data_IF_047641629304
#
_entry.id   IF_047641629304
#
_cell.length_a   1.000
_cell.length_b   1.000
_cell.length_c   1.000
_cell.angle_alpha   90.00
_cell.angle_beta   90.00
_cell.angle_gamma   90.00
#
_symmetry.space_group_name_H-M   'P 1'
#
loop_
_entity.id
_entity.type
_entity.pdbx_description
1 polymer ?
#
# COMPACT_ATOMS: atom_id res chain seq x y z
N UNK A 1 -14.95 56.20 4.14
CA UNK A 1 -14.95 54.49 3.67
C UNK A 1 -14.13 53.92 4.49
N UNK A 2 -14.86 53.30 5.32
CA UNK A 2 -13.94 52.38 6.29
C UNK A 2 -13.59 50.69 5.50
N UNK A 3 -12.39 50.92 5.24
CA UNK A 3 -11.84 49.31 4.90
C UNK A 3 -12.41 48.49 5.34
N UNK A 4 -13.48 47.52 5.28
CA UNK A 4 -13.76 46.20 5.61
C UNK A 4 -12.25 45.33 5.27
N UNK A 5 -11.74 44.82 6.92
CA UNK A 5 -10.56 44.69 6.96
C UNK A 5 -11.60 43.24 7.05
N UNK A 6 -11.08 42.45 6.23
CA UNK A 6 -11.72 40.77 6.49
C UNK A 6 -10.69 40.19 7.75
N UNK A 7 -11.96 40.01 8.76
CA UNK A 7 -10.95 39.41 9.98
C UNK A 7 -10.77 37.96 9.34
N UNK A 8 -8.76 37.55 9.43
CA UNK A 8 -8.18 36.77 9.78
C UNK A 8 -8.78 35.73 10.60
N UNK A 9 -9.41 34.53 10.03
CA UNK A 9 -9.49 33.19 11.26
C UNK A 9 -8.59 32.81 11.11
N UNK A 10 -7.98 33.05 12.53
CA UNK A 10 -6.88 31.76 12.97
C UNK A 10 -7.82 30.62 13.83
N UNK A 11 -7.14 29.62 14.10
CA UNK A 11 -7.60 28.25 14.64
C UNK A 11 -6.94 28.70 16.40
N UNK A 12 -8.22 28.95 17.28
CA UNK A 12 -7.84 29.04 18.65
C UNK A 12 -7.82 28.03 19.96
N UNK A 13 -6.51 27.75 20.44
CA UNK A 13 -6.24 26.52 20.85
C UNK A 13 -6.28 26.88 22.75
N UNK A 14 -7.33 26.33 23.36
CA UNK A 14 -7.57 26.07 24.31
C UNK A 14 -7.35 24.77 25.02
N UNK A 15 -7.43 24.64 26.60
CA UNK A 15 -7.09 23.52 27.05
C UNK A 15 -8.78 23.02 27.04
N UNK A 16 -8.43 21.38 26.82
CA UNK A 16 -9.79 20.56 26.53
C UNK A 16 -10.52 20.52 25.54
N UNK A 17 -10.73 22.08 24.29
CA UNK A 17 -10.85 22.05 23.34
C UNK A 17 -10.08 21.49 22.23
N UNK A 18 -10.71 20.63 21.38
CA UNK A 18 -10.47 19.71 20.04
C UNK A 18 -10.36 20.94 19.09
N UNK A 19 -9.71 21.73 18.34
CA UNK A 19 -9.80 22.36 16.84
C UNK A 19 -10.49 21.95 15.81
N UNK A 20 -10.96 21.99 14.92
CA UNK A 20 -12.23 21.56 13.66
C UNK A 20 -10.56 21.80 12.55
N UNK A 21 -10.06 20.96 11.77
CA UNK A 21 -9.09 20.80 11.16
C UNK A 21 -9.22 21.19 9.83
N UNK A 22 -9.52 22.22 8.90
CA UNK A 22 -9.47 21.64 7.31
C UNK A 22 -8.07 21.03 6.63
N UNK A 23 -8.80 19.96 6.41
CA UNK A 23 -7.38 19.07 5.79
C UNK A 23 -7.93 19.39 4.54
N UNK A 24 -6.62 19.29 3.65
CA UNK A 24 -6.29 19.34 2.03
C UNK A 24 -5.73 18.57 1.73
N UNK A 25 -4.69 18.11 2.08
CA UNK A 25 -3.59 17.44 1.92
C UNK A 25 -3.22 16.43 2.69
N UNK A 26 -2.25 14.99 2.49
CA UNK A 26 -2.03 14.33 2.82
C UNK A 26 -0.63 14.38 4.41
N UNK A 27 -0.27 14.99 4.50
CA UNK A 27 0.66 15.91 5.39
C UNK A 27 0.96 17.24 5.89
N UNK A 28 1.22 17.24 7.20
CA UNK A 28 0.88 18.81 7.50
C UNK A 28 2.29 19.06 8.16
N UNK A 29 2.39 20.45 8.17
CA UNK A 29 3.73 21.17 8.36
C UNK A 29 3.69 21.89 9.56
N UNK A 30 4.02 22.00 10.69
CA UNK A 30 3.71 22.59 12.07
C UNK A 30 5.14 23.30 12.18
N UNK A 31 5.16 24.97 12.62
CA UNK A 31 5.99 25.87 13.26
C UNK A 31 5.83 26.97 14.02
N UNK A 32 6.62 26.94 15.12
CA UNK A 32 6.45 27.99 16.37
C UNK A 32 7.58 29.21 16.59
N UNK A 33 8.43 29.22 15.56
CA UNK A 33 9.92 29.43 15.88
C UNK A 33 9.70 30.73 14.20
N UNK A 34 10.02 31.95 14.23
CA UNK A 34 10.56 33.20 13.19
C UNK A 34 11.29 32.42 12.34
N UNK A 35 12.58 31.58 12.27
CA UNK A 35 13.19 30.89 11.56
C UNK A 35 12.07 29.58 10.94
N UNK A 36 11.90 28.75 11.96
CA UNK A 36 11.33 27.29 11.39
C UNK A 36 9.90 28.18 10.88
N UNK A 37 9.17 29.37 10.75
CA UNK A 37 8.25 29.95 9.87
C UNK A 37 8.37 29.52 8.19
N UNK A 38 9.84 30.35 8.64
CA UNK A 38 10.40 30.36 7.33
C UNK A 38 10.65 29.21 6.44
N UNK A 39 11.43 28.59 7.23
CA UNK A 39 11.52 27.37 6.72
C UNK A 39 10.57 26.56 6.05
N UNK A 40 9.10 26.64 7.15
CA UNK A 40 8.06 26.07 6.81
C UNK A 40 7.25 26.31 4.82
N UNK A 41 7.65 27.52 5.47
CA UNK A 41 6.81 28.48 3.75
C UNK A 41 7.49 27.80 2.91
N UNK A 42 8.76 28.35 3.10
CA UNK A 42 9.63 27.61 1.72
C UNK A 42 9.62 26.19 1.38
N UNK A 43 9.46 24.84 2.67
CA UNK A 43 8.96 23.54 2.33
C UNK A 43 8.15 23.64 1.47
N UNK A 44 6.77 24.35 2.48
CA UNK A 44 5.54 24.01 1.89
C UNK A 44 5.41 24.49 0.61
N UNK A 45 6.25 25.29 -0.27
CA UNK A 45 5.94 25.91 -2.10
C UNK A 45 6.95 24.66 -2.48
N UNK A 46 7.46 24.24 -2.23
CA UNK A 46 8.34 22.84 -2.64
C UNK A 46 8.06 21.51 -2.76
N UNK A 47 7.92 21.04 -1.35
CA UNK A 47 6.86 19.80 -1.63
C UNK A 47 5.52 20.20 -1.74
N UNK A 48 4.80 19.37 -2.41
CA UNK A 48 3.48 19.26 -2.83
C UNK A 48 2.67 18.45 -1.94
N UNK A 49 1.42 18.58 -1.65
CA UNK A 49 0.59 17.27 -0.86
C UNK A 49 0.63 18.26 1.12
N UNK A 50 1.06 19.32 1.31
CA UNK A 50 1.29 19.55 2.67
C UNK A 50 0.32 21.01 2.66
N UNK A 51 -0.18 20.76 3.96
CA UNK A 51 -1.57 21.64 4.95
C UNK A 51 -0.19 22.21 5.91
N UNK A 52 0.19 23.78 5.54
CA UNK A 52 0.53 24.59 6.69
C UNK A 52 0.30 24.99 7.89
N UNK A 53 0.72 24.78 9.19
CA UNK A 53 0.21 25.24 10.14
C UNK A 53 1.27 25.96 10.93
N UNK A 54 1.18 27.55 11.57
CA UNK A 54 2.24 28.06 12.38
C UNK A 54 1.08 29.43 13.06
N UNK A 55 2.48 29.94 14.08
CA UNK A 55 1.54 30.92 15.03
C UNK A 55 1.11 31.85 14.43
N UNK A 56 -0.21 32.60 15.01
CA UNK A 56 -0.21 33.90 13.98
C UNK A 56 0.31 34.93 14.27
N UNK A 57 1.28 35.37 16.01
CA UNK A 57 2.31 35.94 15.56
C UNK A 57 3.20 36.70 14.65
N UNK A 58 3.46 35.73 13.46
CA UNK A 58 4.17 35.37 12.57
C UNK A 58 3.65 35.45 10.92
N UNK A 59 2.64 36.12 11.21
CA UNK A 59 1.58 36.47 10.10
C UNK A 59 2.57 36.77 9.07
N UNK A 60 2.50 36.52 7.87
CA UNK A 60 2.97 37.42 6.54
C UNK A 60 1.69 38.34 5.81
N UNK A 61 0.35 38.21 5.78
CA UNK A 61 -0.77 38.81 5.20
C UNK A 61 -1.23 38.17 3.84
N UNK A 62 -0.40 36.87 3.80
CA UNK A 62 -0.95 36.20 2.40
C UNK A 62 -1.28 34.51 2.70
N UNK A 63 -1.78 34.12 3.80
CA UNK A 63 -1.75 33.08 4.76
C UNK A 63 -3.19 32.17 4.07
N UNK A 64 -4.02 33.68 3.73
CA UNK A 64 -5.28 33.14 3.23
C UNK A 64 -5.06 32.95 1.58
N UNK A 65 -4.53 33.52 0.84
CA UNK A 65 -4.46 33.47 -0.33
C UNK A 65 -3.31 31.76 -0.80
N UNK A 66 -2.49 31.77 0.14
CA UNK A 66 -1.89 30.41 -0.20
C UNK A 66 -2.71 29.40 0.96
N UNK A 67 -3.42 29.22 1.52
CA UNK A 67 -4.46 28.00 2.21
C UNK A 67 -3.72 27.92 3.38
N UNK A 68 -2.57 28.72 3.73
CA UNK A 68 -2.30 28.16 5.33
C UNK A 68 -2.88 28.85 6.61
N UNK A 69 -2.93 27.63 7.63
CA UNK A 69 -3.83 28.00 8.57
C UNK A 69 -3.20 28.46 9.86
N UNK A 70 -2.73 29.75 10.58
CA UNK A 70 -2.57 29.96 11.52
C UNK A 70 -3.30 29.76 12.72
N UNK A 71 -2.79 29.62 14.05
CA UNK A 71 -3.17 28.90 15.05
C UNK A 71 -2.37 30.37 16.44
N UNK A 72 -3.59 29.81 17.28
CA UNK A 72 -2.89 30.90 18.97
C UNK A 72 -3.13 30.36 19.89
N UNK A 73 -2.33 30.41 20.69
CA UNK A 73 -2.29 29.03 22.01
C UNK A 73 -1.06 28.10 21.76
N UNK A 74 -1.33 27.47 22.61
CA UNK A 74 -0.32 25.89 22.90
C UNK A 74 -0.13 25.09 21.74
N UNK A 75 0.85 25.31 20.69
CA UNK A 75 0.64 24.00 19.74
C UNK A 75 0.40 22.94 20.20
N UNK A 76 0.60 22.45 21.66
CA UNK A 76 0.46 21.09 22.27
C UNK A 76 -0.67 20.65 22.35
N UNK A 77 -2.15 21.49 21.93
CA UNK A 77 -3.24 21.57 21.50
C UNK A 77 -3.84 20.98 20.56
N UNK A 78 -2.77 21.81 19.08
CA UNK A 78 -3.03 21.60 18.07
C UNK A 78 -2.57 19.71 17.72
N UNK A 79 -2.01 19.07 17.97
CA UNK A 79 -1.70 18.00 17.72
C UNK A 79 -2.42 16.53 18.05
N UNK A 80 -3.67 16.46 19.14
CA UNK A 80 -5.03 15.73 19.38
C UNK A 80 -5.66 16.20 18.04
N UNK A 81 -5.71 16.84 17.29
CA UNK A 81 -6.71 17.35 15.85
C UNK A 81 -5.65 16.97 14.59
N UNK A 82 -4.44 17.05 14.89
CA UNK A 82 -3.57 16.61 13.41
C UNK A 82 -3.16 15.19 13.35
N UNK A 83 -2.83 14.73 14.84
CA UNK A 83 -2.61 13.02 14.85
C UNK A 83 -3.34 12.08 13.82
N UNK A 84 -4.82 12.29 14.05
CA UNK A 84 -6.08 11.32 13.52
C UNK A 84 -6.19 11.29 11.81
N UNK A 85 -5.75 12.96 11.52
CA UNK A 85 -6.11 12.98 9.85
C UNK A 85 -5.34 12.82 9.13
N UNK A 86 -4.08 13.16 9.44
CA UNK A 86 -2.75 12.93 8.52
C UNK A 86 -1.97 11.50 8.51
N UNK A 87 -1.27 11.65 7.43
CA UNK A 87 -0.86 10.31 7.03
C UNK A 87 1.00 10.49 7.66
N UNK A 88 1.12 12.33 7.51
CA UNK A 88 2.39 12.24 8.43
C UNK A 88 2.57 13.78 8.77
N UNK A 89 3.34 14.26 9.71
CA UNK A 89 3.25 15.03 10.08
C UNK A 89 4.57 15.99 10.37
N UNK A 90 5.55 16.73 9.63
CA UNK A 90 6.40 17.38 9.70
C UNK A 90 6.57 18.66 10.37
N UNK A 91 7.26 18.46 11.67
CA UNK A 91 7.29 19.64 12.75
C UNK A 91 8.95 19.98 13.17
N UNK A 92 8.52 21.69 12.84
CA UNK A 92 10.13 22.89 13.10
C UNK A 92 9.72 22.91 14.32
N UNK A 93 10.34 21.96 14.96
CA UNK A 93 10.51 22.13 16.80
C UNK A 93 11.41 21.55 17.35
N UNK A 94 11.96 21.78 18.02
CA UNK A 94 13.06 20.60 19.27
C UNK A 94 12.24 18.97 19.48
N UNK A 95 13.06 17.97 18.83
CA UNK A 95 13.03 16.91 19.13
C UNK A 95 12.50 16.57 20.37
N UNK A 96 13.10 17.24 21.30
CA UNK A 96 12.13 16.86 22.96
C UNK A 96 11.40 16.81 23.20
N UNK A 97 10.93 18.36 22.58
CA UNK A 97 9.41 18.83 22.78
C UNK A 97 8.38 18.40 21.64
N UNK A 98 8.85 18.11 20.75
CA UNK A 98 7.79 16.87 20.19
C UNK A 98 7.68 15.90 20.61
N UNK A 99 8.57 15.03 21.09
CA UNK A 99 8.68 13.45 22.26
C UNK A 99 7.27 13.75 23.01
N UNK A 100 7.15 14.76 23.67
CA UNK A 100 6.54 15.10 25.10
C UNK A 100 5.36 15.14 24.46
N UNK A 101 4.73 15.96 23.06
CA UNK A 101 3.76 16.71 22.93
C UNK A 101 2.84 15.07 22.43
N UNK A 102 4.05 14.70 21.13
CA UNK A 102 3.10 13.54 20.81
C UNK A 102 3.10 11.97 21.36
N UNK A 103 3.38 11.77 22.82
CA UNK A 103 3.70 10.70 23.93
C UNK A 103 1.83 9.89 24.32
N UNK A 104 1.49 11.38 24.23
CA UNK A 104 0.03 10.97 25.25
C UNK A 104 -0.90 10.48 23.91
N UNK A 105 -0.51 10.38 22.82
CA UNK A 105 -1.57 9.89 21.38
C UNK A 105 -1.25 8.98 20.89
N UNK A 106 0.28 8.33 21.26
CA UNK A 106 0.35 6.87 20.67
C UNK A 106 -0.28 5.95 21.56
N UNK A 107 -0.37 5.23 19.84
CA UNK A 107 -1.56 4.10 19.68
C UNK A 107 -1.01 2.90 19.27
N UNK A 108 -0.59 3.11 18.09
CA UNK A 108 0.30 1.50 17.61
C UNK A 108 0.89 1.87 16.11
N UNK A 109 2.31 1.28 16.12
CA UNK A 109 2.93 1.89 14.78
C UNK A 109 1.99 1.47 13.02
N UNK A 110 1.35 0.74 13.55
CA UNK A 110 0.36 0.57 12.15
C UNK A 110 -0.57 2.07 11.87
N UNK A 111 -1.02 2.60 13.27
CA UNK A 111 -2.07 3.77 12.84
C UNK A 111 -1.70 4.85 13.13
N UNK A 112 -0.80 5.00 13.80
CA UNK A 112 0.32 6.05 14.29
C UNK A 112 0.85 7.07 12.91
N UNK A 113 0.47 8.58 12.96
CA UNK A 113 1.09 9.04 11.59
C UNK A 113 2.48 8.81 11.30
N UNK A 114 3.45 8.89 10.44
CA UNK A 114 4.58 9.17 10.45
C UNK A 114 5.06 10.81 10.98
N UNK A 115 5.84 10.65 11.51
CA UNK A 115 6.38 11.38 12.75
C UNK A 115 8.34 12.17 11.94
N UNK A 116 8.06 13.38 11.27
CA UNK A 116 9.19 14.06 10.88
C UNK A 116 9.94 15.46 11.45
N UNK A 117 10.47 15.31 12.61
CA UNK A 117 11.16 16.65 12.85
C UNK A 117 12.59 17.32 12.37
N UNK A 118 12.53 18.26 12.21
CA UNK A 118 13.69 19.08 11.54
C UNK A 118 13.92 20.55 12.39
N UNK A 119 14.97 21.23 12.43
CA UNK A 119 15.35 21.71 13.43
C UNK A 119 15.67 23.10 12.87
N UNK A 120 15.34 24.13 13.92
CA UNK A 120 15.16 25.00 13.25
C UNK A 120 15.62 25.96 12.23
N UNK A 121 17.19 25.64 11.81
CA UNK A 121 18.42 25.94 11.08
C UNK A 121 18.13 25.16 9.98
N UNK A 122 16.93 23.65 9.70
CA UNK A 122 16.79 22.96 8.25
C UNK A 122 18.21 22.33 8.07
N UNK A 123 19.18 22.03 9.13
CA UNK A 123 20.26 20.89 9.01
C UNK A 123 19.90 19.53 9.11
N UNK A 124 19.23 19.35 9.86
CA UNK A 124 18.82 18.46 10.11
C UNK A 124 17.19 17.58 9.68
N UNK A 125 16.92 16.79 9.28
CA UNK A 125 15.58 16.06 8.81
C UNK A 125 15.62 14.46 9.09
N UNK A 126 14.44 14.25 10.82
CA UNK A 126 14.60 13.44 11.40
C UNK A 126 13.36 12.28 11.30
N UNK A 127 13.68 11.10 11.50
CA UNK A 127 12.29 10.45 10.82
C UNK A 127 12.48 10.30 12.84
N UNK A 128 11.19 10.35 13.35
CA UNK A 128 10.55 10.08 14.93
C UNK A 128 9.91 9.13 15.24
N UNK A 129 9.08 8.61 14.73
CA UNK A 129 7.69 7.58 14.54
C UNK A 129 7.16 7.32 13.76
N UNK A 130 6.69 5.83 13.63
CA UNK A 130 6.09 5.22 12.82
C UNK A 130 6.55 5.03 10.81
N UNK A 131 8.21 4.64 10.98
CA UNK A 131 9.37 4.99 10.20
C UNK A 131 9.17 4.06 9.09
N UNK A 132 8.54 2.71 9.11
CA UNK A 132 7.97 1.95 7.94
C UNK A 132 6.72 2.10 7.50
N UNK A 133 5.80 1.67 8.17
CA UNK A 133 4.17 1.69 8.10
C UNK A 133 3.64 2.84 7.98
N UNK A 134 3.99 3.70 8.90
CA UNK A 134 3.16 5.01 9.03
C UNK A 134 4.39 5.78 7.75
N UNK A 135 5.51 5.56 6.76
CA UNK A 135 5.91 6.37 6.63
C UNK A 135 6.67 7.35 6.35
N UNK A 136 7.43 7.36 7.75
CA UNK A 136 8.06 8.52 8.74
C UNK A 136 9.60 8.44 7.61
N UNK A 137 10.24 7.10 7.69
CA UNK A 137 11.46 7.06 6.65
C UNK A 137 11.51 7.91 5.71
N UNK A 138 10.13 7.28 4.59
CA UNK A 138 10.58 7.85 2.55
C UNK A 138 10.05 9.52 3.12
N UNK A 139 9.24 9.83 3.94
CA UNK A 139 8.76 11.06 4.30
C UNK A 139 10.10 12.06 4.69
N UNK A 140 11.05 11.45 5.16
CA UNK A 140 12.18 11.96 5.82
C UNK A 140 13.19 12.27 5.04
N UNK A 141 12.96 11.17 3.62
CA UNK A 141 14.08 10.94 2.59
C UNK A 141 14.10 12.35 1.72
N UNK A 142 12.48 12.36 1.08
CA UNK A 142 11.99 13.33 0.26
C UNK A 142 12.24 14.88 1.11
N UNK A 143 11.66 14.76 2.61
CA UNK A 143 12.26 16.29 2.76
C UNK A 143 13.54 16.71 2.91
N UNK A 144 14.31 16.03 2.92
CA UNK A 144 15.74 16.08 3.11
C UNK A 144 16.21 16.63 1.57
N UNK A 145 15.68 15.60 0.97
CA UNK A 145 16.31 15.75 -0.49
C UNK A 145 15.69 17.40 -1.12
N UNK A 146 14.45 17.95 -0.64
CA UNK A 146 13.73 19.21 -0.79
C UNK A 146 14.86 20.27 -0.24
N UNK A 147 15.35 19.90 0.69
CA UNK A 147 16.08 21.36 1.50
C UNK A 147 17.70 21.09 1.35
N UNK A 148 18.41 19.66 0.71
CA UNK A 148 19.65 19.35 0.09
C UNK A 148 19.99 19.02 1.84
N UNK A 149 19.40 18.40 1.95
CA UNK A 149 20.72 17.77 3.30
C UNK A 149 20.57 16.73 3.90
N UNK A 150 21.25 15.56 4.40
CA UNK A 150 21.18 14.26 5.16
C UNK A 150 19.90 14.40 5.88
N UNK A 151 19.43 12.91 5.66
CA UNK A 151 18.10 12.13 6.41
C UNK A 151 18.93 11.43 7.77
N UNK A 152 18.30 11.85 8.48
CA UNK A 152 18.28 10.44 9.71
C UNK A 152 17.63 10.15 10.21
N UNK A 153 17.86 8.51 9.91
CA UNK A 153 17.37 7.56 9.80
C UNK A 153 18.03 6.58 10.76
N UNK A 154 17.20 5.70 11.90
CA UNK A 154 17.56 4.96 12.96
C UNK A 154 17.45 3.27 12.53
N UNK A 155 16.04 3.32 11.84
CA UNK A 155 15.68 1.66 11.91
C UNK A 155 16.93 1.06 11.37
N UNK A 156 17.00 -0.36 11.90
CA UNK A 156 17.73 -1.32 11.38
C UNK A 156 18.25 -1.68 10.51
N UNK A 157 17.33 -2.27 10.14
CA UNK A 157 16.99 -2.59 8.14
C UNK A 157 17.16 -1.40 7.42
N UNK A 158 16.68 -0.25 7.62
CA UNK A 158 17.40 0.59 6.46
C UNK A 158 18.96 1.52 6.86
N UNK A 159 19.63 1.57 8.16
CA UNK A 159 21.11 1.57 8.02
C UNK A 159 21.39 0.22 7.58
N UNK A 160 21.38 -0.88 7.78
CA UNK A 160 21.94 -2.21 7.35
C UNK A 160 22.07 -2.11 5.87
N UNK A 161 21.24 -1.71 5.20
CA UNK A 161 20.33 -1.77 4.58
C UNK A 161 19.76 -3.13 3.88
N UNK A 162 19.12 -3.95 4.18
CA UNK A 162 19.01 -4.89 4.34
C UNK A 162 17.05 -5.08 4.18
N UNK A 163 16.80 -6.39 3.75
CA UNK A 163 15.18 -6.30 3.80
C UNK A 163 14.20 -5.83 4.70
N UNK A 164 12.97 -4.68 4.84
CA UNK A 164 12.25 -4.52 5.63
C UNK A 164 11.30 -5.31 5.56
N UNK A 165 10.79 -6.89 6.69
CA UNK A 165 10.09 -7.33 6.71
C UNK A 165 8.30 -6.92 6.26
N UNK A 166 8.53 -5.62 6.94
CA UNK A 166 7.11 -5.03 6.96
C UNK A 166 6.71 -4.44 5.91
N UNK A 167 7.59 -3.86 5.38
CA UNK A 167 6.98 -3.26 3.81
C UNK A 167 7.74 -4.28 2.50
N UNK A 168 8.34 -5.49 2.66
CA UNK A 168 9.16 -6.45 1.58
C UNK A 168 7.23 -6.62 0.99
N UNK A 169 7.51 -6.00 -0.68
CA UNK A 169 6.79 -6.27 -1.65
C UNK A 169 5.32 -5.09 -1.83
N UNK A 170 5.27 -4.19 -0.82
CA UNK A 170 4.22 -3.11 -0.59
C UNK A 170 4.47 -2.09 -1.79
N UNK A 171 5.19 -1.93 -2.32
CA UNK A 171 5.37 -1.40 -3.70
C UNK A 171 4.42 -1.92 -4.91
N UNK A 172 4.50 -3.37 -4.56
CA UNK A 172 3.53 -4.14 -5.58
C UNK A 172 2.03 -4.96 -4.79
N UNK A 173 1.57 -4.11 -4.18
CA UNK A 173 0.29 -4.46 -3.28
C UNK A 173 0.44 -5.70 -2.84
N UNK A 174 1.32 -6.51 -2.71
CA UNK A 174 1.56 -7.44 -1.91
C UNK A 174 1.11 -7.63 -0.29
N UNK A 175 -0.03 -8.39 0.03
CA UNK A 175 -0.27 -8.43 1.35
C UNK A 175 0.22 -9.79 2.12
N UNK A 176 0.28 -9.24 3.63
CA UNK A 176 0.70 -10.83 4.14
C UNK A 176 -0.60 -11.65 4.67
N UNK A 177 -0.47 -12.84 4.80
CA UNK A 177 -1.42 -13.33 5.45
C UNK A 177 -1.62 -13.43 6.96
N UNK A 178 -0.62 -13.43 7.68
CA UNK A 178 -0.32 -13.04 8.91
C UNK A 178 0.50 -11.92 9.51
N UNK A 179 0.42 -11.09 10.72
CA UNK A 179 1.08 -9.80 10.83
C UNK A 179 1.83 -10.50 12.15
N UNK A 180 1.38 -11.55 12.90
CA UNK A 180 2.01 -12.39 13.68
C UNK A 180 3.62 -13.00 14.11
N UNK A 181 4.38 -13.18 13.11
CA UNK A 181 5.50 -13.80 12.57
C UNK A 181 6.50 -12.17 12.35
N UNK A 182 5.95 -10.85 11.42
CA UNK A 182 6.59 -9.80 11.38
C UNK A 182 7.98 -9.42 12.18
N UNK A 183 7.74 -9.36 13.46
CA UNK A 183 8.54 -8.96 14.83
C UNK A 183 9.52 -9.64 14.66
N UNK A 184 9.86 -11.27 14.84
CA UNK A 184 10.53 -12.40 15.29
C UNK A 184 11.49 -12.49 13.47
N UNK A 185 10.88 -12.26 12.45
CA UNK A 185 11.51 -12.44 11.32
C UNK A 185 12.09 -11.55 11.15
N UNK A 186 11.43 -9.97 11.67
CA UNK A 186 12.53 -8.74 11.28
C UNK A 186 13.65 -9.00 12.32
N UNK A 187 13.44 -9.64 13.41
CA UNK A 187 14.80 -9.44 14.05
C UNK A 187 15.93 -10.52 13.67
N UNK A 188 15.56 -11.46 12.95
CA UNK A 188 16.67 -12.10 12.14
C UNK A 188 17.06 -12.42 11.28
N UNK A 189 16.22 -11.55 10.67
CA UNK A 189 16.93 -10.22 9.18
C UNK A 189 17.93 -9.28 9.70
N UNK A 190 17.39 -8.72 10.92
CA UNK A 190 18.51 -7.77 11.68
C UNK A 190 19.85 -8.31 12.14
N UNK A 191 19.66 -9.62 12.34
CA UNK A 191 20.47 -10.49 13.05
C UNK A 191 21.59 -10.91 12.43
N UNK A 192 21.11 -10.73 10.65
CA UNK A 192 21.90 -11.36 9.69
C UNK A 192 21.99 -13.39 9.99
N UNK A 193 20.72 -13.63 10.41
CA UNK A 193 20.70 -15.04 10.29
C UNK A 193 20.37 -15.68 8.75
N UNK A 194 20.23 -16.59 8.96
CA UNK A 194 20.28 -17.38 7.47
C UNK A 194 18.71 -17.09 7.33
N UNK A 195 18.35 -16.48 6.05
CA UNK A 195 17.18 -16.26 5.63
C UNK A 195 16.71 -16.33 4.20
N UNK A 196 15.55 -17.31 4.19
CA UNK A 196 14.98 -17.98 3.06
C UNK A 196 14.15 -16.51 2.77
N UNK A 197 14.30 -16.64 0.85
CA UNK A 197 13.43 -15.86 0.43
C UNK A 197 12.96 -16.72 -0.78
N UNK A 198 11.69 -17.28 -0.87
CA UNK A 198 11.13 -17.90 -1.52
C UNK A 198 10.06 -17.35 -2.16
N UNK A 199 10.06 -17.43 -4.06
CA UNK A 199 9.31 -16.65 -4.49
C UNK A 199 8.85 -17.83 -5.42
N UNK A 200 7.52 -17.78 -5.52
CA UNK A 200 6.77 -18.95 -6.06
C UNK A 200 6.01 -17.91 -7.58
N UNK A 201 5.67 -16.91 -6.87
CA UNK A 201 5.13 -15.71 -7.71
C UNK A 201 5.02 -14.65 -7.44
N UNK A 202 4.52 -13.77 -8.32
CA UNK A 202 5.12 -12.11 -8.03
C UNK A 202 6.15 -11.42 -8.41
N UNK A 203 6.41 -9.91 -8.70
CA UNK A 203 7.63 -9.20 -8.94
C UNK A 203 8.65 -9.91 -8.44
N UNK A 204 9.54 -10.11 -9.24
CA UNK A 204 11.29 -10.77 -9.11
C UNK A 204 11.76 -9.48 -8.74
N UNK A 205 11.79 -7.73 -8.92
CA UNK A 205 12.28 -6.88 -8.71
C UNK A 205 12.16 -5.81 -7.38
N UNK A 206 12.04 -6.66 -6.56
CA UNK A 206 11.97 -6.58 -4.74
C UNK A 206 13.10 -5.62 -4.16
N UNK A 207 14.38 -6.47 -4.92
CA UNK A 207 15.49 -5.49 -4.40
C UNK A 207 15.46 -4.66 -5.12
N UNK A 208 15.74 -3.28 -4.42
CA UNK A 208 16.05 -1.97 -4.70
C UNK A 208 17.52 -0.89 -3.98
N UNK A 209 18.41 -1.81 -3.68
CA UNK A 209 19.29 -1.49 -3.58
C UNK A 209 20.55 -1.17 -4.86
N UNK A 210 21.48 -0.55 -5.30
CA UNK A 210 22.65 -0.48 -5.89
C UNK A 210 23.65 -1.85 -5.23
N UNK A 211 23.30 -2.10 -3.71
CA UNK A 211 24.41 -3.01 -3.42
C UNK A 211 23.91 -4.54 -4.03
N UNK A 212 24.81 -5.46 -4.01
CA UNK A 212 23.81 -7.18 -3.98
C UNK A 212 23.34 -7.27 -2.64
N UNK A 213 22.39 -8.27 -3.26
CA UNK A 213 21.79 -9.26 -2.02
C UNK A 213 22.51 -9.47 -0.62
N UNK A 214 22.27 -9.11 0.82
CA UNK A 214 23.21 -9.22 1.90
C UNK A 214 23.66 -11.25 1.62
N UNK A 215 24.65 -11.86 1.94
CA UNK A 215 25.21 -13.18 1.63
C UNK A 215 24.43 -14.17 2.76
N UNK A 216 23.52 -13.88 3.83
CA UNK A 216 22.92 -14.45 4.61
C UNK A 216 21.23 -14.46 4.02
N UNK A 217 21.30 -14.07 2.82
CA UNK A 217 19.78 -13.79 2.19
C UNK A 217 19.89 -15.47 1.31
N UNK A 218 19.16 -16.24 1.13
CA UNK A 218 19.26 -16.98 -0.07
C UNK A 218 18.13 -16.93 -0.71
N UNK A 219 18.02 -17.23 -1.86
CA UNK A 219 16.74 -17.58 -2.85
C UNK A 219 16.29 -18.45 -3.37
N UNK A 220 15.09 -19.06 -3.19
CA UNK A 220 14.65 -20.19 -3.81
C UNK A 220 13.37 -19.82 -4.81
N UNK A 221 12.99 -21.03 -5.58
CA UNK A 221 11.78 -21.09 -5.82
C UNK A 221 10.42 -21.71 -5.98
N UNK A 222 11.08 -22.77 -4.88
CA UNK A 222 10.32 -23.63 -3.96
C UNK A 222 10.47 -23.86 -2.63
N UNK A 223 9.57 -24.08 -1.82
CA UNK A 223 9.23 -24.21 -0.55
C UNK A 223 9.93 -25.24 0.01
N UNK A 224 9.98 -26.55 -1.03
CA UNK A 224 10.60 -28.02 -0.52
C UNK A 224 12.47 -27.97 -0.50
N UNK A 225 12.68 -26.53 -1.51
CA UNK A 225 14.36 -26.62 -1.44
C UNK A 225 14.66 -25.53 -0.57
N UNK A 226 13.91 -24.81 0.21
CA UNK A 226 14.34 -23.99 1.37
C UNK A 226 14.22 -24.75 2.81
N UNK A 227 13.26 -25.55 2.42
CA UNK A 227 13.23 -26.36 4.05
C UNK A 227 14.47 -27.32 3.48
N UNK A 228 14.68 -27.85 2.81
CA UNK A 228 16.52 -28.44 3.04
C UNK A 228 17.61 -27.54 3.27
N UNK A 229 17.01 -26.53 3.36
CA UNK A 229 18.30 -25.44 3.66
C UNK A 229 18.52 -24.87 4.65
N UNK A 230 17.19 -25.72 5.43
CA UNK A 230 16.90 -25.28 7.24
C UNK A 230 17.29 -23.60 7.19
N UNK A 231 16.57 -22.79 6.96
CA UNK A 231 16.87 -21.23 7.47
C UNK A 231 16.46 -21.17 8.67
N UNK A 232 16.59 -19.88 9.15
CA UNK A 232 16.19 -19.21 10.43
C UNK A 232 14.94 -18.53 10.57
N UNK A 233 14.69 -18.06 8.94
CA UNK A 233 13.67 -17.47 9.10
C UNK A 233 13.20 -17.07 7.92
N UNK A 234 12.06 -17.15 7.41
CA UNK A 234 11.45 -17.09 6.23
C UNK A 234 10.87 -15.95 5.70
N UNK A 235 10.76 -15.53 4.06
CA UNK A 235 10.03 -15.00 3.42
C UNK A 235 9.36 -15.89 2.51
N UNK A 236 8.07 -15.84 2.42
CA UNK A 236 7.45 -16.88 1.55
C UNK A 236 6.30 -16.06 0.13
N UNK A 237 6.73 -15.94 -0.48
CA UNK A 237 5.71 -14.81 -1.59
C UNK A 237 4.98 -16.16 -2.64
N UNK A 238 3.82 -16.54 -2.50
CA UNK A 238 3.34 -17.21 -3.39
C UNK A 238 1.61 -16.98 -3.23
N UNK A 239 1.29 -17.13 -4.12
CA UNK A 239 -0.62 -17.33 -4.72
C UNK A 239 -1.37 -18.36 -4.05
N UNK A 240 -0.51 -19.15 -4.18
CA UNK A 240 -0.86 -20.72 -3.32
C UNK A 240 -0.85 -21.22 -1.67
N UNK A 241 -2.36 -21.88 -1.33
CA UNK A 241 -2.49 -22.15 -0.05
C UNK A 241 -1.17 -23.58 -0.19
N UNK A 242 -0.76 -23.69 1.34
CA UNK A 242 0.73 -24.67 1.70
C UNK A 242 -0.29 -25.60 2.09
N UNK A 243 0.55 -27.25 1.79
CA UNK A 243 -0.12 -28.08 2.47
C UNK A 243 0.50 -28.03 3.73
N UNK A 244 0.37 -29.16 4.87
CA UNK A 244 0.88 -29.33 5.98
C UNK A 244 2.73 -29.83 6.26
N UNK A 245 2.99 -29.79 5.36
CA UNK A 245 4.32 -29.99 5.22
C UNK A 245 5.11 -29.01 4.80
N UNK A 246 4.59 -27.95 3.94
CA UNK A 246 5.02 -27.06 3.58
C UNK A 246 5.09 -25.55 4.57
N UNK A 247 4.15 -25.96 5.43
CA UNK A 247 3.30 -25.03 6.75
C UNK A 247 4.62 -24.57 7.59
N UNK A 248 5.39 -25.95 8.08
CA UNK A 248 6.73 -25.88 8.94
C UNK A 248 7.52 -24.30 8.29
N UNK A 249 7.59 -24.04 7.13
CA UNK A 249 8.43 -23.10 6.74
C UNK A 249 8.22 -21.84 7.57
N UNK A 250 6.60 -21.54 8.32
CA UNK A 250 5.96 -20.75 8.81
C UNK A 250 5.88 -20.18 10.17
N UNK A 251 6.65 -21.50 10.92
CA UNK A 251 7.25 -21.41 12.71
C UNK A 251 8.00 -20.32 12.85
N UNK A 252 8.80 -19.49 11.79
CA UNK A 252 9.44 -18.53 12.10
C UNK A 252 9.44 -17.83 10.40
N UNK A 253 8.28 -17.92 9.81
CA UNK A 253 8.23 -16.99 8.19
C UNK A 253 7.24 -16.03 8.50
N UNK A 254 7.19 -15.03 7.46
CA UNK A 254 6.33 -14.70 6.95
C UNK A 254 5.65 -14.73 5.58
N UNK A 255 4.48 -15.10 5.07
CA UNK A 255 3.98 -15.21 3.85
C UNK A 255 3.34 -13.92 3.05
N UNK A 256 3.55 -13.83 2.40
CA UNK A 256 3.15 -12.50 1.59
C UNK A 256 2.20 -13.27 -0.06
N UNK A 257 1.31 -12.18 -0.53
CA UNK A 257 0.26 -12.82 -1.08
C UNK A 257 0.20 -11.54 -2.60
N UNK A 258 0.93 -12.10 -3.43
CA UNK A 258 1.00 -10.99 -4.51
C UNK A 258 -0.41 -11.31 -5.25
N UNK A 259 -0.45 -10.16 -5.83
CA UNK A 259 -1.92 -9.79 -6.84
C UNK A 259 -1.56 -10.88 -8.23
N UNK A 260 -1.45 -11.88 -8.18
CA UNK A 260 -1.02 -12.41 -9.65
C UNK A 260 -2.32 -13.34 -10.17
N UNK A 261 -3.74 -13.66 -9.60
CA UNK A 261 -4.65 -14.34 -10.03
C UNK A 261 -5.40 -13.69 -11.13
N UNK A 262 -5.73 -13.91 -12.03
CA UNK A 262 -6.75 -13.00 -12.77
C UNK A 262 -8.18 -14.01 -12.88
N UNK A 263 -9.57 -13.53 -12.55
CA UNK A 263 -10.82 -14.35 -12.79
C UNK A 263 -11.20 -13.37 -14.01
N UNK A 264 -11.36 -14.40 -15.25
CA UNK A 264 -12.28 -14.40 -16.18
C UNK A 264 -13.61 -14.72 -16.16
N UNK A 265 -14.52 -14.23 -15.78
CA UNK A 265 -15.71 -14.45 -15.18
C UNK A 265 -17.16 -14.08 -16.24
N UNK A 266 -18.11 -14.92 -16.60
CA UNK A 266 -19.67 -14.71 -17.39
C UNK A 266 -20.53 -15.21 -16.48
N UNK A 267 -22.01 -14.49 -16.50
CA UNK A 267 -22.87 -14.75 -15.31
C UNK A 267 -24.08 -14.32 -15.99
N UNK A 268 -24.93 -14.80 -15.88
CA UNK A 268 -26.40 -14.52 -15.94
C UNK A 268 -26.58 -13.08 -15.67
N UNK A 269 -27.96 -12.34 -16.16
CA UNK A 269 -28.02 -10.89 -15.75
C UNK A 269 -28.78 -11.39 -14.05
N UNK A 270 -28.47 -10.25 -13.34
CA UNK A 270 -28.89 -10.42 -12.24
C UNK A 270 -28.60 -11.63 -11.33
N UNK A 271 -27.06 -12.20 -11.30
CA UNK A 271 -27.01 -13.41 -10.47
C UNK A 271 -26.18 -12.35 -9.11
N UNK A 272 -26.96 -12.81 -7.63
CA UNK A 272 -26.30 -12.24 -6.66
C UNK A 272 -24.46 -12.53 -6.58
N UNK A 273 -24.33 -11.25 -5.73
CA UNK A 273 -22.82 -11.30 -5.35
C UNK A 273 -21.97 -12.49 -4.68
N UNK A 274 -23.53 -13.04 -3.86
CA UNK A 274 -23.01 -14.14 -2.84
C UNK A 274 -23.06 -15.41 -3.78
N UNK A 275 -23.60 -15.51 -4.84
CA UNK A 275 -23.19 -16.68 -5.59
C UNK A 275 -22.57 -16.79 -6.75
N UNK A 276 -21.42 -15.28 -7.09
CA UNK A 276 -20.44 -15.20 -7.44
C UNK A 276 -19.37 -15.52 -6.60
N UNK A 277 -19.60 -15.04 -5.44
CA UNK A 277 -18.26 -14.91 -4.30
C UNK A 277 -17.88 -16.43 -3.52
N UNK A 278 -19.17 -17.40 -4.33
CA UNK A 278 -19.04 -18.45 -3.58
C UNK A 278 -18.73 -19.49 -4.93
N UNK A 279 -18.91 -19.10 -6.17
CA UNK A 279 -18.38 -19.74 -6.69
C UNK A 279 -16.74 -19.26 -7.10
N UNK A 280 -16.37 -17.95 -6.69
CA UNK A 280 -15.11 -17.71 -6.73
C UNK A 280 -14.17 -18.34 -5.65
N UNK A 281 -14.88 -18.49 -4.44
CA UNK A 281 -13.79 -19.10 -3.70
C UNK A 281 -13.86 -20.66 -3.50
N UNK A 282 -14.80 -21.51 -4.15
CA UNK A 282 -14.94 -22.89 -3.88
C UNK A 282 -13.92 -22.91 -5.57
N UNK A 283 -14.06 -22.71 -6.86
CA UNK A 283 -13.14 -22.85 -7.50
C UNK A 283 -11.23 -22.59 -7.05
N UNK A 284 -11.05 -21.02 -6.22
CA UNK A 284 -9.79 -20.87 -6.01
C UNK A 284 -9.10 -22.01 -4.67
N UNK A 285 -10.28 -22.53 -4.06
CA UNK A 285 -10.06 -23.24 -2.48
C UNK A 285 -9.35 -25.19 -3.79
N UNK A 286 -10.46 -25.14 -4.72
CA UNK A 286 -9.96 -26.50 -5.57
C UNK A 286 -8.69 -26.26 -6.57
N UNK A 287 -7.86 -25.02 -7.11
CA UNK A 287 -6.90 -24.79 -7.50
C UNK A 287 -5.77 -24.78 -6.33
N UNK A 288 -6.10 -24.82 -5.04
CA UNK A 288 -5.62 -24.42 -3.45
C UNK A 288 -4.74 -23.30 -3.82
N UNK A 289 -5.51 -22.15 -4.12
CA UNK A 289 -5.13 -20.35 -4.62
C UNK A 289 -5.92 -19.68 -3.66
N UNK A 290 -5.08 -18.93 -2.78
CA UNK A 290 -5.80 -17.63 -1.88
C UNK A 290 -6.39 -16.56 -2.55
N UNK A 291 -7.79 -16.28 -2.25
CA UNK A 291 -8.37 -15.03 -2.26
C UNK A 291 -7.56 -13.91 -2.32
N UNK A 292 -6.88 -13.70 -1.64
CA UNK A 292 -5.66 -12.61 -1.14
C UNK A 292 -4.85 -12.28 -2.47
N UNK A 293 -4.33 -13.18 -3.18
CA UNK A 293 -4.09 -13.30 -4.26
C UNK A 293 -4.59 -12.79 -5.45
N UNK A 294 -5.87 -12.84 -5.27
CA UNK A 294 -6.82 -12.03 -6.58
C UNK A 294 -6.08 -10.70 -6.92
N UNK A 295 -6.26 -10.54 -8.47
CA UNK A 295 -6.13 -8.94 -8.87
C UNK A 295 -7.09 -8.29 -8.89
N UNK A 296 -7.72 -9.59 -10.22
CA UNK A 296 -8.66 -8.45 -11.21
C UNK A 296 -9.82 -9.66 -11.83
N UNK A 297 -10.96 -9.00 -11.69
CA UNK A 297 -12.55 -9.73 -12.51
C UNK A 297 -12.07 -9.16 -14.00
N UNK A 298 -12.53 -9.98 -15.18
CA UNK A 298 -12.15 -9.53 -16.12
C UNK A 298 -13.49 -10.22 -16.40
N UNK A 299 -14.24 -9.15 -17.43
CA UNK A 299 -15.52 -10.02 -18.27
C UNK A 299 -15.95 -8.93 -19.69
N UNK A 300 -17.03 -9.79 -19.91
CA UNK A 300 -17.52 -8.40 -21.31
C UNK A 300 -17.84 -6.96 -21.02
N UNK A 301 -18.10 -5.53 -22.12
CA UNK A 301 -18.52 -4.51 -21.94
C UNK A 301 -20.21 -4.70 -21.61
N UNK A 302 -21.02 -5.85 -22.17
CA UNK A 302 -22.13 -5.94 -21.60
C UNK A 302 -22.69 -6.29 -19.76
N UNK A 303 -21.52 -6.27 -19.31
CA UNK A 303 -21.43 -6.91 -17.82
C UNK A 303 -21.23 -5.73 -17.00
N UNK A 304 -20.44 -4.28 -17.03
CA UNK A 304 -19.86 -3.32 -16.75
C UNK A 304 -21.08 -2.81 -15.75
N UNK A 305 -22.52 -3.06 -15.86
CA UNK A 305 -23.54 -2.97 -15.12
C UNK A 305 -23.80 -4.08 -13.89
N UNK A 306 -23.08 -4.92 -13.70
CA UNK A 306 -23.89 -5.95 -13.20
C UNK A 306 -23.31 -6.09 -11.60
N UNK A 307 -24.80 -5.90 -11.07
CA UNK A 307 -24.75 -5.31 -9.56
C UNK A 307 -23.76 -6.66 -8.61
N UNK A 308 -24.22 -7.37 -9.14
CA UNK A 308 -22.78 -8.99 -8.33
C UNK A 308 -21.82 -8.99 -8.29
N UNK A 309 -21.47 -8.44 -9.59
CA UNK A 309 -20.01 -8.68 -9.92
C UNK A 309 -19.59 -7.23 -9.28
N UNK A 310 -19.79 -5.70 -9.24
CA UNK A 310 -19.75 -4.74 -9.09
C UNK A 310 -19.57 -5.00 -7.46
N UNK A 311 -20.43 -5.39 -6.66
CA UNK A 311 -20.12 -5.58 -5.17
C UNK A 311 -19.40 -6.54 -4.85
N UNK A 312 -18.82 -7.52 -5.29
CA UNK A 312 -17.23 -8.58 -5.28
C UNK A 312 -16.19 -7.75 -5.13
N UNK A 313 -16.46 -7.35 -6.57
CA UNK A 313 -15.02 -6.21 -6.71
C UNK A 313 -14.66 -5.38 -5.46
N UNK A 314 -15.82 -4.37 -5.08
CA UNK A 314 -15.75 -3.46 -3.87
C UNK A 314 -15.17 -4.24 -2.93
N UNK A 315 -16.13 -5.10 -2.93
CA UNK A 315 -16.27 -6.13 -1.03
C UNK A 315 -14.55 -6.25 -1.16
N UNK A 316 -13.51 -6.60 -2.27
CA UNK A 316 -12.54 -7.41 -2.23
C UNK A 316 -11.58 -6.69 -2.83
N UNK A 317 -11.49 -5.27 -3.08
CA UNK A 317 -10.67 -4.07 -3.81
C UNK A 317 -10.35 -4.75 -4.73
N UNK A 318 -10.97 -5.49 -5.10
CA UNK A 318 -10.22 -5.66 -7.09
C UNK A 318 -10.43 -5.33 -8.06
N UNK A 319 -9.52 -5.00 -9.07
CA UNK A 319 -9.49 -4.31 -10.26
C UNK A 319 -10.92 -5.09 -11.00
N UNK A 320 -11.21 -4.17 -11.52
CA UNK A 320 -12.92 -4.55 -12.81
C UNK A 320 -12.13 -4.23 -14.29
N UNK A 321 -12.20 -5.37 -14.74
CA UNK A 321 -11.52 -4.91 -16.38
C UNK A 321 -12.64 -5.78 -17.29
N UNK A 322 -13.01 -4.40 -18.58
CA UNK A 322 -14.28 -4.84 -19.32
C UNK A 322 -13.45 -4.89 -20.73
N UNK A 323 -13.88 -5.59 -21.47
CA UNK A 323 -13.16 -6.13 -22.93
C UNK A 323 -14.51 -5.96 -23.42
N UNK A 324 -14.27 -5.40 -25.00
CA UNK A 324 -15.56 -5.38 -26.27
C UNK A 324 -15.54 -7.00 -27.22
N UNK A 325 -16.53 -7.45 -27.10
CA UNK A 325 -16.73 -8.68 -28.29
C UNK A 325 -15.82 -8.78 -29.20
N UNK A 326 -15.40 -7.71 -29.85
CA UNK A 326 -14.01 -7.51 -30.72
C UNK A 326 -12.91 -8.02 -30.11
N UNK A 327 -12.91 -7.62 -28.94
CA UNK A 327 -11.25 -7.91 -28.33
C UNK A 327 -11.00 -9.37 -27.76
N UNK A 328 -12.15 -9.63 -27.54
CA UNK A 328 -12.30 -11.51 -26.91
C UNK A 328 -12.19 -12.01 -27.90
N UNK A 329 -12.57 -11.88 -29.01
CA UNK A 329 -12.60 -12.41 -30.59
C UNK A 329 -11.16 -12.50 -30.98
N UNK A 330 -10.21 -11.34 -30.91
CA UNK A 330 -8.89 -11.37 -31.00
C UNK A 330 -7.95 -13.09 -30.06
N UNK A 331 -8.75 -13.47 -29.04
CA UNK A 331 -8.17 -14.35 -28.40
C UNK A 331 -8.53 -15.70 -28.94
N UNK A 332 -7.62 -16.64 -29.57
CA UNK A 332 -7.54 -18.07 -29.88
C UNK A 332 -8.51 -18.80 -28.43
N UNK A 333 -10.18 -19.67 -28.56
CA UNK A 333 -10.10 -20.39 -27.49
C UNK A 333 -10.64 -21.98 -27.73
N UNK A 334 -10.14 -23.08 -27.54
CA UNK A 334 -10.20 -24.12 -27.54
C UNK A 334 -11.83 -24.67 -28.27
N UNK A 335 -12.36 -23.81 -27.25
CA UNK A 335 -14.06 -24.44 -27.19
C UNK A 335 -14.87 -23.22 -27.95
N UNK A 336 -15.12 -22.41 -28.90
CA UNK A 336 -16.00 -21.25 -29.12
C UNK A 336 -17.88 -21.63 -28.82
N UNK A 337 -18.22 -20.99 -28.93
CA UNK A 337 -19.74 -20.98 -28.42
C UNK A 337 -20.67 -20.23 -29.67
N UNK A 338 -20.93 -20.75 -30.39
CA UNK A 338 -22.47 -19.52 -31.26
C UNK A 338 -23.49 -19.34 -30.43
N UNK A 339 -24.17 -20.21 -29.56
CA UNK A 339 -24.74 -19.79 -28.46
C UNK A 339 -24.80 -18.66 -27.44
N UNK A 340 -22.97 -18.55 -26.79
CA UNK A 340 -22.32 -17.00 -26.67
C UNK A 340 -22.60 -15.75 -27.60
N UNK A 341 -22.01 -16.38 -28.67
CA UNK A 341 -21.90 -15.38 -30.34
C UNK A 341 -23.21 -14.46 -30.21
N UNK A 342 -24.50 -15.61 -30.09
CA UNK A 342 -25.74 -15.20 -30.50
C UNK A 342 -26.25 -13.62 -29.83
N UNK A 343 -25.81 -14.26 -28.28
CA UNK A 343 -26.35 -13.20 -27.18
C UNK A 343 -24.95 -12.04 -26.74
N UNK A 344 -23.90 -12.56 -27.09
CA UNK A 344 -22.72 -11.23 -26.56
C UNK A 344 -21.94 -10.80 -27.54
N UNK A 345 -22.03 -11.35 -28.85
CA UNK A 345 -21.10 -11.10 -30.13
C UNK A 345 -19.40 -11.56 -29.86
N UNK A 346 -19.54 -12.45 -29.29
CA UNK A 346 -18.22 -12.70 -28.51
C UNK A 346 -18.39 -14.63 -28.05
N UNK A 347 -17.28 -15.21 -28.76
CA UNK A 347 -17.72 -16.84 -28.62
C UNK A 347 -17.13 -17.56 -27.59
N UNK A 348 -16.74 -16.70 -26.51
CA UNK A 348 -16.38 -17.33 -25.01
C UNK A 348 -15.99 -15.52 -24.87
N UNK A 349 -16.47 -16.04 -23.14
CA UNK A 349 -16.07 -14.20 -22.43
C UNK A 349 -15.20 -14.87 -21.19
N UNK A 350 -15.26 -15.70 -20.03
CA UNK A 350 -14.57 -16.12 -19.31
C UNK A 350 -13.33 -16.40 -19.76
N UNK A 351 -12.74 -17.30 -20.89
CA UNK A 351 -11.56 -18.47 -20.84
C UNK A 351 -10.74 -16.75 -22.00
N UNK A 352 -11.28 -16.06 -22.85
CA UNK A 352 -10.60 -15.02 -23.73
C UNK A 352 -10.32 -13.84 -22.57
N UNK A 353 -11.43 -13.30 -21.51
CA UNK A 353 -10.90 -12.30 -20.63
C UNK A 353 -9.45 -12.71 -19.94
N UNK A 354 -9.40 -13.30 -19.48
CA UNK A 354 -8.15 -14.45 -18.52
C UNK A 354 -7.34 -14.20 -19.54
N UNK A 355 -7.41 -14.48 -20.55
CA UNK A 355 -5.92 -14.64 -21.06
C UNK A 355 -5.63 -13.38 -22.02
N UNK A 356 -6.40 -12.40 -22.09
CA UNK A 356 -5.94 -11.32 -22.64
C UNK A 356 -5.46 -10.44 -21.54
N UNK A 357 -6.15 -10.73 -20.14
CA UNK A 357 -5.39 -9.70 -19.22
C UNK A 357 -3.90 -10.12 -18.95
N UNK A 358 -4.28 -11.44 -18.64
CA UNK A 358 -2.56 -11.93 -17.86
C UNK A 358 -1.55 -12.69 -18.67
N UNK A 359 -2.00 -11.95 -20.01
CA UNK A 359 -1.03 -12.45 -21.62
C UNK A 359 -0.58 -13.63 -20.98
N UNK A 360 -0.88 -15.23 -20.40
CA UNK A 360 -0.63 -16.27 -20.47
C UNK A 360 -1.46 -16.90 -21.65
N UNK A 361 -0.73 -18.21 -21.82
CA UNK A 361 -1.04 -19.24 -23.08
C UNK A 361 -2.09 -19.99 -22.72
N UNK A 362 -1.53 -20.27 -21.27
CA UNK A 362 -2.30 -21.73 -20.42
C UNK A 362 -2.87 -21.06 -19.55
N UNK A 363 -4.18 -21.32 -19.32
CA UNK A 363 -5.12 -21.34 -18.26
C UNK A 363 -4.66 -22.23 -16.55
N UNK A 364 -4.65 -21.37 -15.34
CA UNK A 364 -4.85 -22.35 -14.55
C UNK A 364 -6.42 -23.23 -14.09
N UNK A 365 -7.10 -22.71 -14.63
CA UNK A 365 -8.27 -23.47 -15.08
C UNK A 365 -8.77 -22.67 -16.22
N UNK A 366 -9.67 -24.12 -17.84
CA UNK A 366 -10.08 -23.00 -19.02
C UNK A 366 -11.19 -22.73 -18.44
N UNK A 367 -11.96 -23.35 -18.28
CA UNK A 367 -13.37 -23.00 -17.81
C UNK A 367 -14.23 -24.04 -16.65
N UNK A 368 -15.12 -23.56 -16.04
CA UNK A 368 -16.10 -24.09 -14.90
C UNK A 368 -17.14 -23.20 -14.67
N UNK A 369 -18.64 -23.86 -14.82
CA UNK A 369 -19.57 -23.74 -15.02
C UNK A 369 -20.43 -24.18 -13.92
N UNK A 370 -20.48 -22.90 -12.95
CA UNK A 370 -21.50 -23.66 -11.63
C UNK A 370 -22.67 -22.33 -11.55
N UNK A 371 -23.80 -22.76 -11.46
CA UNK A 371 -25.35 -22.38 -11.25
C UNK A 371 -25.29 -21.08 -12.70
N UNK A 372 -25.42 -19.90 -12.45
CA UNK A 372 -25.60 -18.41 -13.07
C UNK A 372 -24.08 -18.08 -14.07
N UNK A 373 -23.18 -18.92 -12.91
CA UNK A 373 -21.57 -17.96 -13.52
C UNK A 373 -20.84 -18.99 -13.82
N UNK A 374 -20.16 -18.78 -14.90
CA UNK A 374 -18.83 -19.24 -15.35
C UNK A 374 -17.68 -18.21 -15.40
N UNK A 375 -16.58 -19.09 -14.65
CA UNK A 375 -15.26 -18.71 -14.11
C UNK A 375 -14.04 -19.61 -15.30
N UNK A 376 -13.38 -18.98 -15.64
CA UNK A 376 -12.16 -19.37 -15.76
C UNK A 376 -10.64 -18.58 -15.14
N UNK A 377 -9.53 -19.18 -14.77
CA UNK A 377 -8.37 -18.27 -13.72
C UNK A 377 -7.19 -19.06 -14.10
N UNK A 378 -6.52 -17.72 -14.26
CA UNK A 378 -4.99 -17.32 -15.37
C UNK A 378 -3.82 -17.12 -13.92
N UNK A 379 -2.85 -17.33 -13.77
CA UNK A 379 -1.83 -16.44 -13.04
C UNK A 379 -0.88 -15.70 -13.60
N UNK A 380 -1.01 -15.10 -13.68
CA UNK A 380 0.03 -13.88 -14.44
C UNK A 380 1.76 -14.55 -14.27
N UNK A 381 2.19 -14.33 -14.76
CA UNK A 381 3.64 -14.59 -15.04
C UNK A 381 4.57 -13.33 -14.37
N UNK A 382 5.57 -14.04 -13.46
CA UNK A 382 6.83 -12.99 -13.32
C UNK A 382 6.95 -11.94 -14.08
N UNK A 383 7.06 -10.86 -13.87
CA UNK A 383 7.60 -10.27 -14.81
C UNK A 383 9.00 -10.19 -15.07
N UNK A 384 9.99 -10.71 -16.16
CA UNK A 384 11.44 -11.17 -15.82
C UNK A 384 12.12 -9.90 -16.51
N UNK A 385 11.51 -8.71 -17.03
CA UNK A 385 12.19 -7.98 -17.52
C UNK A 385 12.56 -6.91 -17.59
N UNK A 386 12.92 -7.02 -15.64
CA UNK A 386 13.95 -6.45 -15.05
C UNK A 386 15.22 -6.91 -14.70
N UNK A 387 15.77 -7.46 -15.39
CA UNK A 387 17.04 -8.26 -15.16
C UNK A 387 18.37 -7.05 -15.19
#
# INVERSE_FOLDING_TARGET
MKKEGTEMSFIQLKEGEFPVIQQSSDYAIVAITKHGVALARSLHEKFSNTDLYYMNKFEVGDESSKGIQMFQGSVRMLFPALFPVYKGIIIIISLGAVVRMIAPLLKDKKTDPGIVVIDDKGEHVISVLSGHLGGANELTREVAATINVKPIITTASDVQGTIPVDLFGQRFGWQWESADKLTPVSASVVNEEKIAVIQESGERNWWMHDTPVPSNIYLFSSIKEALEHQPQAALVVTHRLLNKEEEIILDNGVMYRPKVIVLGMGCNRGTSSDEIEQVIRETLEELNFSMKSVKTICTIDLKKDEEGLLEVVDKYNWDFQIYTPSELNEIDIDQPSDTVYKYTGAYGVSEPSAIRYSGVDQLSLTKKKSGNVTISVAVMKSDDRFR
#
